data_IF_144690362964
#
_entry.id   IF_144690362964
#
_cell.length_a   1.000
_cell.length_b   1.000
_cell.length_c   1.000
_cell.angle_alpha   90.00
_cell.angle_beta   90.00
_cell.angle_gamma   90.00
#
_symmetry.space_group_name_H-M   'P 1'
#
loop_
_entity.id
_entity.type
_entity.pdbx_description
1 polymer ?
#
# COMPACT_ATOMS: atom_id res chain seq x y z
N UNK A 1 70.03 -57.27 16.11
CA UNK A 1 71.40 -56.19 16.71
C UNK A 1 70.85 -55.30 15.86
N UNK A 2 70.34 -54.08 16.54
CA UNK A 2 70.68 -52.37 16.21
C UNK A 2 69.55 -51.86 15.18
N UNK A 3 69.08 -51.16 15.62
CA UNK A 3 68.94 -49.37 15.96
C UNK A 3 67.99 -49.02 14.67
N UNK A 4 66.83 -48.51 15.66
CA UNK A 4 66.50 -46.56 15.81
C UNK A 4 67.07 -46.30 14.60
N UNK A 5 66.10 -45.65 14.04
CA UNK A 5 65.91 -44.18 13.39
C UNK A 5 64.70 -43.21 14.01
N UNK A 6 64.38 -42.43 14.39
CA UNK A 6 63.16 -41.96 14.86
C UNK A 6 62.80 -40.45 13.75
N UNK A 7 62.22 -40.79 12.86
CA UNK A 7 61.97 -39.51 11.92
C UNK A 7 60.22 -38.44 12.24
N UNK A 8 60.98 -37.90 12.49
CA UNK A 8 59.58 -36.56 12.85
C UNK A 8 59.12 -36.17 11.98
N UNK A 9 57.44 -36.80 11.47
CA UNK A 9 56.52 -35.21 10.86
C UNK A 9 56.34 -34.78 11.24
N UNK A 10 56.40 -33.79 10.70
CA UNK A 10 55.75 -32.27 11.05
C UNK A 10 54.20 -32.08 10.45
N UNK A 11 53.33 -32.28 11.48
CA UNK A 11 52.31 -31.71 11.48
C UNK A 11 51.94 -30.40 10.68
N UNK A 12 51.60 -30.06 9.65
CA UNK A 12 51.40 -28.68 8.92
C UNK A 12 49.41 -28.76 9.06
N UNK A 13 49.40 -28.16 10.24
CA UNK A 13 48.12 -27.58 10.63
C UNK A 13 47.73 -26.45 10.14
N UNK A 14 46.86 -26.61 8.35
CA UNK A 14 46.05 -25.77 7.63
C UNK A 14 44.89 -25.58 8.12
N UNK A 15 44.73 -24.22 8.94
CA UNK A 15 43.90 -23.45 9.08
C UNK A 15 42.79 -23.32 8.14
N UNK A 16 42.07 -24.14 7.59
CA UNK A 16 40.92 -23.53 6.17
C UNK A 16 40.09 -22.64 7.23
N UNK A 17 40.01 -21.28 6.90
CA UNK A 17 39.09 -19.99 7.22
C UNK A 17 38.20 -20.69 6.11
N UNK A 18 37.06 -21.12 6.44
CA UNK A 18 35.70 -21.53 5.96
C UNK A 18 35.04 -19.96 5.60
N UNK A 19 35.70 -19.07 4.80
CA UNK A 19 34.80 -17.54 3.92
C UNK A 19 33.28 -18.35 4.03
N UNK A 20 32.32 -18.06 5.09
CA UNK A 20 31.17 -17.93 4.64
C UNK A 20 30.54 -16.42 4.08
N UNK A 21 30.70 -16.64 2.88
CA UNK A 21 30.29 -15.93 2.10
C UNK A 21 28.44 -15.85 2.29
N UNK A 22 28.34 -14.54 3.01
CA UNK A 22 26.95 -14.04 3.53
C UNK A 22 26.18 -13.77 1.85
N UNK A 23 25.69 -14.86 1.48
CA UNK A 23 24.48 -14.55 0.15
C UNK A 23 23.41 -13.41 0.19
N UNK A 24 23.98 -12.30 0.10
CA UNK A 24 23.03 -11.47 0.22
C UNK A 24 21.73 -11.72 -1.19
N UNK A 25 20.70 -11.99 -0.72
CA UNK A 25 19.87 -12.05 -1.98
C UNK A 25 19.15 -10.73 -2.04
N UNK A 26 19.92 -10.43 -3.30
CA UNK A 26 19.73 -9.32 -4.40
C UNK A 26 18.36 -9.93 -4.47
N UNK A 27 17.21 -8.61 -4.23
CA UNK A 27 16.17 -8.54 -4.75
C UNK A 27 16.25 -8.17 -5.79
N UNK A 28 15.44 -9.09 -6.51
CA UNK A 28 15.07 -8.83 -8.01
C UNK A 28 14.28 -7.82 -8.45
N UNK A 29 15.37 -6.86 -9.36
CA UNK A 29 14.35 -5.59 -9.63
C UNK A 29 13.66 -5.73 -10.49
N UNK A 30 12.57 -4.69 -9.79
CA UNK A 30 11.04 -5.27 -10.49
C UNK A 30 11.13 -4.68 -12.46
N UNK A 31 10.39 -5.71 -12.90
CA UNK A 31 10.62 -5.52 -14.18
C UNK A 31 8.88 -4.63 -15.31
N UNK A 32 9.38 -3.99 -16.07
CA UNK A 32 8.36 -3.03 -16.27
C UNK A 32 7.12 -4.30 -17.53
N UNK A 33 6.17 -3.94 -17.30
CA UNK A 33 5.24 -4.55 -18.58
C UNK A 33 4.99 -6.33 -17.28
N UNK A 34 5.69 -6.44 -16.78
CA UNK A 34 5.20 -8.08 -15.74
C UNK A 34 4.84 -7.03 -14.63
N UNK A 35 5.78 -6.42 -13.36
CA UNK A 35 5.56 -6.31 -11.85
C UNK A 35 4.96 -4.72 -11.71
N UNK A 36 5.36 -3.71 -12.80
CA UNK A 36 4.73 -2.74 -12.84
C UNK A 36 4.36 -2.03 -14.19
N UNK A 37 3.33 -0.86 -14.68
CA UNK A 37 3.29 -0.67 -15.91
C UNK A 37 3.65 1.23 -15.51
N UNK A 38 4.12 1.81 -16.61
CA UNK A 38 4.34 3.56 -16.50
C UNK A 38 2.56 3.74 -16.59
N UNK A 39 2.41 4.83 -15.90
CA UNK A 39 1.42 6.40 -16.00
C UNK A 39 1.74 6.90 -17.37
N UNK A 40 0.85 6.84 -18.38
CA UNK A 40 1.00 7.96 -19.53
C UNK A 40 -0.29 8.69 -20.10
N UNK A 41 -0.04 10.04 -20.08
CA UNK A 41 1.27 10.57 -19.54
C UNK A 41 1.46 10.34 -17.97
N UNK A 42 2.77 10.78 -17.62
CA UNK A 42 2.92 10.97 -16.01
C UNK A 42 2.14 12.08 -14.89
N UNK A 43 1.52 11.90 -14.05
CA UNK A 43 0.87 12.68 -12.89
C UNK A 43 2.01 13.21 -12.95
N UNK A 44 1.68 14.95 -12.16
CA UNK A 44 2.31 15.60 -10.76
C UNK A 44 2.43 15.37 -9.59
N UNK A 45 3.29 15.00 -8.88
CA UNK A 45 2.88 14.48 -7.30
C UNK A 45 2.29 15.95 -6.90
N UNK A 46 1.27 15.55 -6.09
CA UNK A 46 0.93 16.48 -5.00
C UNK A 46 1.69 17.70 -4.32
N UNK A 47 2.73 16.76 -3.46
CA UNK A 47 3.89 17.52 -2.92
C UNK A 47 5.35 17.16 -3.68
N UNK A 48 5.80 17.77 -4.24
CA UNK A 48 7.42 17.42 -5.38
C UNK A 48 8.19 17.33 -4.51
N UNK A 49 8.10 17.60 -3.03
CA UNK A 49 9.40 17.33 -2.20
C UNK A 49 9.36 15.97 -1.49
N UNK A 50 7.98 14.96 -1.73
CA UNK A 50 7.90 14.00 -0.90
C UNK A 50 7.89 13.13 -2.27
N UNK A 51 8.20 11.73 -2.03
CA UNK A 51 7.66 10.70 -2.75
C UNK A 51 6.89 10.43 -2.85
N UNK A 52 5.38 10.39 -3.54
CA UNK A 52 3.81 10.21 -3.17
C UNK A 52 3.67 8.75 -3.75
N UNK A 53 3.16 8.11 -3.09
CA UNK A 53 2.25 6.92 -3.07
C UNK A 53 0.73 6.75 -2.75
N UNK A 54 0.34 6.62 -3.66
CA UNK A 54 -1.18 6.54 -3.90
C UNK A 54 -1.99 4.76 -4.01
N UNK A 55 -2.86 4.58 -3.14
CA UNK A 55 -3.51 3.96 -3.35
C UNK A 55 -4.71 3.63 -3.71
N UNK A 56 -5.15 3.01 -4.91
CA UNK A 56 -6.32 3.54 -5.02
C UNK A 56 -7.36 2.04 -5.10
N UNK A 57 -8.66 2.34 -3.82
CA UNK A 57 -9.41 1.51 -3.23
C UNK A 57 -10.49 2.04 -3.61
N UNK A 58 -11.50 0.75 -2.99
CA UNK A 58 -12.92 0.63 -2.93
C UNK A 58 -13.36 -0.01 -1.49
N UNK A 59 -14.12 0.36 -0.52
CA UNK A 59 -14.95 -0.33 0.54
C UNK A 59 -15.44 -1.83 -0.01
N UNK A 60 -16.03 -1.25 -1.53
CA UNK A 60 -17.12 -2.42 -2.16
C UNK A 60 -15.89 -3.52 -2.95
N UNK A 61 -14.63 -3.32 -2.82
CA UNK A 61 -13.56 -4.23 -3.17
C UNK A 61 -13.40 -5.43 -2.24
N UNK A 62 -13.58 -6.55 -2.94
CA UNK A 62 -13.30 -7.94 -2.03
C UNK A 62 -11.63 -7.87 -1.40
N UNK A 63 -10.83 -8.05 -2.63
CA UNK A 63 -9.44 -7.84 -2.76
C UNK A 63 -8.66 -6.59 -2.17
N UNK A 64 -9.32 -5.47 -2.34
CA UNK A 64 -8.60 -4.13 -1.10
C UNK A 64 -9.35 -4.72 0.25
N UNK A 65 -10.12 -5.27 0.64
CA UNK A 65 -10.62 -5.59 1.71
C UNK A 65 -9.25 -6.77 2.73
N UNK A 66 -9.16 -8.13 1.32
CA UNK A 66 -7.74 -8.71 1.71
C UNK A 66 -6.54 -8.03 1.69
N UNK A 67 -6.49 -7.22 1.27
CA UNK A 67 -5.23 -6.46 1.21
C UNK A 67 -4.97 -5.17 2.07
N UNK A 68 -6.16 -5.07 2.92
CA UNK A 68 -5.81 -3.60 3.85
C UNK A 68 -4.85 -4.32 5.19
N UNK A 69 -5.42 -5.75 5.57
CA UNK A 69 -4.29 -5.72 6.96
C UNK A 69 -2.65 -5.80 6.52
N UNK A 70 -2.40 -6.11 5.11
CA UNK A 70 -0.95 -5.50 4.86
C UNK A 70 -0.50 -4.26 4.26
N UNK A 71 -1.01 -3.74 3.65
CA UNK A 71 -1.06 -2.09 3.19
C UNK A 71 -1.33 -1.40 4.20
N UNK A 72 -1.98 -1.70 5.67
CA UNK A 72 -2.10 -0.42 5.99
C UNK A 72 -1.27 -0.32 6.75
N UNK A 73 -0.37 -1.24 7.83
CA UNK A 73 0.72 -1.58 8.30
C UNK A 73 1.81 -0.88 7.50
N UNK A 74 2.16 -1.17 6.66
CA UNK A 74 3.15 -0.96 5.57
C UNK A 74 3.08 0.67 5.32
N UNK A 75 1.98 0.97 4.67
CA UNK A 75 1.76 2.38 4.59
C UNK A 75 2.16 3.23 5.91
N UNK A 76 2.23 2.80 7.07
CA UNK A 76 2.53 3.53 8.76
C UNK A 76 4.18 3.28 8.98
N UNK A 77 4.50 1.96 8.19
CA UNK A 77 6.20 1.78 8.30
C UNK A 77 7.35 3.12 7.18
N UNK A 78 6.30 3.47 6.39
CA UNK A 78 7.14 4.46 4.86
C UNK A 78 8.03 5.65 5.75
N UNK A 79 8.85 5.45 5.20
CA UNK A 79 9.91 6.81 5.66
C UNK A 79 9.19 8.23 5.26
N UNK A 80 9.39 9.01 6.33
CA UNK A 80 9.00 10.61 6.12
C UNK A 80 9.39 11.15 5.27
N UNK A 81 9.83 11.15 3.65
CA UNK A 81 10.51 11.27 3.20
C UNK A 81 9.33 10.97 1.80
N UNK A 82 8.40 9.92 2.45
CA UNK A 82 7.55 9.39 1.59
C UNK A 82 6.04 9.68 1.96
N UNK A 83 4.58 10.10 1.11
CA UNK A 83 3.52 10.66 1.15
C UNK A 83 2.85 10.00 0.37
N UNK A 84 2.28 8.92 1.71
CA UNK A 84 0.97 7.56 1.51
C UNK A 84 -0.44 8.61 1.42
N UNK A 85 -0.74 8.25 0.63
CA UNK A 85 -2.03 8.63 0.56
C UNK A 85 -3.62 7.48 -0.19
N UNK A 86 -4.38 7.38 0.18
CA UNK A 86 -5.77 6.68 -0.15
C UNK A 86 -6.39 7.52 -0.95
N UNK A 87 -6.74 6.96 -2.34
CA UNK A 87 -8.01 7.92 -3.60
C UNK A 87 -8.99 6.65 -3.76
N UNK A 88 -10.21 6.19 -3.03
CA UNK A 88 -11.24 5.95 -3.31
C UNK A 88 -12.07 5.92 -4.88
N UNK A 89 -11.89 4.72 -5.61
CA UNK A 89 -12.70 4.78 -6.97
C UNK A 89 -14.04 4.81 -6.91
N UNK A 90 -14.38 4.98 -8.15
CA UNK A 90 -16.18 5.66 -8.49
C UNK A 90 -16.54 4.56 -9.63
N UNK A 91 -16.40 3.33 -9.83
CA UNK A 91 -16.74 2.25 -10.76
C UNK A 91 -17.48 0.66 -9.94
N UNK A 92 -17.11 0.77 -9.28
CA UNK A 92 -17.78 -0.38 -8.05
C UNK A 92 -19.30 0.33 -7.41
N UNK A 93 -19.83 -0.48 -7.23
CA UNK A 93 -21.09 -0.55 -6.24
C UNK A 93 -21.21 0.22 -5.27
N UNK A 94 -21.89 1.08 -5.42
CA UNK A 94 -22.15 2.31 -4.19
C UNK A 94 -21.03 3.12 -4.06
N UNK A 95 -20.30 3.61 -4.91
CA UNK A 95 -19.24 3.73 -4.98
C UNK A 95 -19.08 5.47 -4.23
N UNK A 96 -20.08 6.34 -4.76
CA UNK A 96 -20.38 7.77 -4.42
C UNK A 96 -19.81 7.52 -2.49
N UNK A 97 -21.00 6.88 -2.46
CA UNK A 97 -21.46 6.85 -0.70
C UNK A 97 -20.36 6.25 0.00
N UNK A 98 -19.19 5.46 -0.66
CA UNK A 98 -17.75 4.80 0.10
C UNK A 98 -16.92 5.97 -0.19
N UNK A 99 -17.10 6.54 -1.13
CA UNK A 99 -15.95 7.36 -1.68
C UNK A 99 -16.08 8.80 -0.15
N UNK A 100 -17.56 9.22 -0.33
CA UNK A 100 -17.68 10.01 0.87
C UNK A 100 -17.74 9.66 2.12
N UNK A 101 -18.31 7.98 2.61
CA UNK A 101 -17.11 7.58 3.37
C UNK A 101 -15.66 7.84 3.93
N UNK A 102 -15.20 7.48 3.24
CA UNK A 102 -13.55 7.76 3.04
C UNK A 102 -12.67 9.60 3.57
N UNK A 103 -13.71 9.92 2.99
CA UNK A 103 -13.63 11.61 2.98
C UNK A 103 -13.89 12.30 3.95
N UNK A 104 -15.28 11.70 4.49
CA UNK A 104 -15.47 12.15 5.86
C UNK A 104 -15.29 11.63 7.49
N UNK A 105 -14.49 10.18 6.84
CA UNK A 105 -13.33 9.80 8.02
C UNK A 105 -12.07 10.27 8.05
N UNK A 106 -11.61 10.88 7.05
CA UNK A 106 -10.36 11.57 6.32
C UNK A 106 -10.78 13.24 7.13
N UNK A 107 -11.47 13.96 6.87
CA UNK A 107 -11.57 15.32 7.48
C UNK A 107 -12.05 15.09 8.79
N UNK A 108 -12.78 13.98 9.43
CA UNK A 108 -12.42 13.68 10.96
C UNK A 108 -11.60 13.32 11.57
N UNK A 109 -10.83 12.17 11.27
CA UNK A 109 -8.94 12.29 11.59
C UNK A 109 -9.51 10.87 11.88
N UNK A 110 -10.85 9.63 11.31
CA UNK A 110 -10.81 8.40 11.94
C UNK A 110 -10.51 7.33 11.00
N UNK A 111 -9.58 8.01 9.89
CA UNK A 111 -9.33 6.79 8.85
C UNK A 111 -8.42 5.38 9.77
N UNK A 112 -7.63 6.31 10.59
CA UNK A 112 -6.69 4.87 11.10
C UNK A 112 -7.28 3.89 11.65
N UNK A 113 -8.62 4.36 12.92
CA UNK A 113 -9.34 4.10 13.38
C UNK A 113 -10.69 2.88 12.56
N UNK A 114 -10.93 3.70 11.51
CA UNK A 114 -12.22 2.73 10.84
C UNK A 114 -12.25 2.11 9.55
N UNK A 115 -10.84 2.65 9.32
CA UNK A 115 -10.84 2.06 7.97
C UNK A 115 -10.73 -0.48 7.49
N UNK A 116 -10.04 -0.35 8.24
CA UNK A 116 -10.43 -1.75 8.38
C UNK A 116 -11.87 -1.92 9.18
N UNK A 117 -12.80 -1.43 10.09
CA UNK A 117 -13.75 -1.55 10.44
C UNK A 117 -14.91 -1.31 9.64
N UNK A 118 -14.83 -0.36 8.66
CA UNK A 118 -15.56 -0.53 7.47
C UNK A 118 -15.93 -1.44 6.44
N UNK A 119 -14.28 -2.13 6.11
CA UNK A 119 -14.06 -3.19 5.46
C UNK A 119 -15.03 -4.32 6.20
N UNK A 120 -14.55 -4.81 7.59
CA UNK A 120 -14.65 -5.72 7.98
C UNK A 120 -16.53 -5.81 8.14
N UNK A 121 -17.38 -4.47 8.40
CA UNK A 121 -18.95 -4.36 8.12
C UNK A 121 -19.38 -5.11 6.60
N UNK A 122 -18.68 -4.33 5.55
CA UNK A 122 -18.91 -5.11 4.25
C UNK A 122 -18.86 -6.64 4.24
N UNK A 123 -17.85 -6.56 4.25
CA UNK A 123 -17.12 -7.75 3.74
C UNK A 123 -17.03 -9.19 4.43
N UNK A 124 -16.94 -9.37 5.62
CA UNK A 124 -17.42 -10.18 6.90
C UNK A 124 -18.78 -9.93 8.15
N UNK A 125 -19.27 -9.16 7.82
CA UNK A 125 -20.33 -9.00 8.64
C UNK A 125 -21.40 -8.59 7.49
N UNK A 126 -21.52 -8.63 6.19
CA UNK A 126 -22.30 -8.52 5.10
C UNK A 126 -23.61 -7.07 5.47
N UNK A 127 -22.98 -6.28 6.08
CA UNK A 127 -23.33 -5.13 6.13
C UNK A 127 -23.51 -4.33 5.15
N UNK A 128 -25.02 -3.76 5.08
CA UNK A 128 -25.59 -3.10 3.49
C UNK A 128 -24.50 -1.40 3.35
N UNK A 129 -24.27 -0.86 4.70
CA UNK A 129 -24.01 0.33 4.56
C UNK A 129 -24.76 1.57 3.62
N UNK A 130 -25.83 1.62 3.05
CA UNK A 130 -26.08 2.45 1.86
C UNK A 130 -26.26 3.49 1.77
N UNK A 131 -26.95 3.70 3.45
CA UNK A 131 -26.93 5.30 3.85
C UNK A 131 -25.97 5.54 5.09
N UNK A 132 -25.51 7.13 4.56
CA UNK A 132 -25.21 8.11 5.66
C UNK A 132 -25.08 7.40 7.48
N UNK A 133 -26.59 7.03 7.64
CA UNK A 133 -26.56 6.68 9.03
C UNK A 133 -26.31 5.35 9.06
N UNK A 134 -26.18 4.78 8.83
CA UNK A 134 -25.78 3.03 9.14
C UNK A 134 -24.23 3.62 9.15
N UNK A 135 -23.21 4.44 8.18
CA UNK A 135 -21.96 4.64 8.56
C UNK A 135 -21.87 5.21 9.90
N UNK A 136 -22.39 6.15 9.83
CA UNK A 136 -22.50 7.20 10.94
C UNK A 136 -22.59 6.16 12.44
N UNK A 137 -24.00 5.00 12.57
CA UNK A 137 -23.89 3.87 13.61
C UNK A 137 -22.94 3.69 13.68
N UNK A 138 -22.44 2.85 12.77
CA UNK A 138 -20.80 1.94 12.75
C UNK A 138 -19.84 3.06 13.28
N UNK A 139 -19.42 4.15 12.72
CA UNK A 139 -18.55 5.09 13.68
C UNK A 139 -18.77 5.01 14.96
N UNK A 140 -20.27 5.24 15.61
CA UNK A 140 -20.43 5.57 16.83
C UNK A 140 -20.41 4.65 17.69
N UNK A 141 -20.52 3.18 17.37
CA UNK A 141 -20.49 2.04 17.88
C UNK A 141 -18.69 1.93 18.37
N UNK A 142 -17.90 2.38 16.99
CA UNK A 142 -16.62 2.00 17.11
C UNK A 142 -15.88 3.41 18.34
N UNK A 143 -16.92 4.34 18.85
CA UNK A 143 -15.88 4.91 19.61
C UNK A 143 -15.77 6.48 18.90
N UNK A 144 -16.45 6.63 17.46
CA UNK A 144 -16.24 7.71 16.88
C UNK A 144 -17.41 8.48 17.10
N UNK A 145 -16.71 10.34 16.94
CA UNK A 145 -18.38 10.81 17.12
C UNK A 145 -18.89 10.54 15.57
N UNK A 146 -20.45 9.86 15.23
CA UNK A 146 -20.86 9.80 14.09
C UNK A 146 -21.94 10.87 14.27
N UNK A 147 -21.89 11.58 14.40
CA UNK A 147 -22.78 13.16 14.53
C UNK A 147 -21.65 14.26 13.54
N UNK A 148 -20.78 14.16 13.82
CA UNK A 148 -19.76 14.89 13.19
C UNK A 148 -19.54 14.21 11.67
N UNK A 149 -19.19 12.74 12.25
CA UNK A 149 -18.78 12.26 10.74
C UNK A 149 -20.17 12.44 10.11
N UNK A 150 -21.40 12.01 10.07
CA UNK A 150 -22.52 12.59 9.37
C UNK A 150 -22.46 14.08 8.50
N UNK A 151 -22.20 14.79 9.54
CA UNK A 151 -21.77 16.26 9.02
C UNK A 151 -20.89 16.39 8.03
N UNK A 152 -19.54 16.17 8.11
CA UNK A 152 -18.55 15.87 7.18
C UNK A 152 -18.88 15.50 6.37
N UNK A 153 -19.76 14.23 5.97
CA UNK A 153 -20.52 13.17 4.73
C UNK A 153 -21.40 14.01 3.73
N UNK A 154 -21.73 14.94 4.15
CA UNK A 154 -22.60 15.89 3.93
C UNK A 154 -22.41 17.19 3.31
N UNK A 155 -20.92 17.39 3.60
CA UNK A 155 -20.16 19.04 3.77
C UNK A 155 -19.55 18.88 1.88
N UNK A 156 -19.01 20.46 1.78
CA UNK A 156 -19.34 20.71 0.17
C UNK A 156 -17.36 20.00 0.12
N UNK A 157 -16.81 20.47 1.53
CA UNK A 157 -15.65 19.41 1.09
C UNK A 157 -15.62 18.48 0.92
N UNK A 158 -16.41 17.62 1.28
CA UNK A 158 -16.01 16.36 0.99
C UNK A 158 -16.72 15.69 -0.56
N UNK A 159 -18.16 16.79 -0.79
CA UNK A 159 -18.12 16.67 -2.03
C UNK A 159 -16.81 16.53 -3.04
N UNK A 160 -16.40 18.07 -2.89
CA UNK A 160 -15.26 18.80 -3.67
C UNK A 160 -14.26 17.33 -3.58
N UNK A 161 -13.71 16.82 -2.71
CA UNK A 161 -12.83 15.59 -2.68
C UNK A 161 -13.31 14.53 -3.61
N UNK A 162 -14.61 14.00 -3.10
CA UNK A 162 -15.01 12.69 -3.97
C UNK A 162 -14.48 13.60 -5.92
N UNK A 163 -15.25 14.76 -6.08
CA UNK A 163 -14.81 15.23 -7.62
C UNK A 163 -12.99 14.70 -7.74
N UNK A 164 -12.72 15.39 -7.01
CA UNK A 164 -11.04 15.48 -6.96
C UNK A 164 -10.67 13.82 -7.64
N UNK A 165 -10.98 12.70 -6.77
CA UNK A 165 -11.07 11.27 -6.81
C UNK A 165 -11.51 10.59 -7.64
N UNK A 166 -12.42 11.31 -8.53
CA UNK A 166 -12.78 10.72 -10.05
C UNK A 166 -11.71 11.26 -10.98
N UNK A 167 -11.20 12.48 -11.07
CA UNK A 167 -10.76 12.97 -11.80
C UNK A 167 -8.98 12.37 -11.61
N UNK A 168 -8.58 12.15 -10.81
CA UNK A 168 -7.88 11.12 -10.66
C UNK A 168 -7.50 10.00 -11.12
N UNK A 169 -9.03 9.09 -10.63
CA UNK A 169 -8.99 7.88 -11.03
C UNK A 169 -8.65 7.60 -12.67
N UNK A 170 -9.31 8.67 -13.40
CA UNK A 170 -9.04 9.11 -14.72
C UNK A 170 -8.09 9.22 -15.32
N UNK A 171 -7.23 10.39 -15.22
CA UNK A 171 -5.86 10.69 -15.17
C UNK A 171 -5.19 9.78 -15.09
N UNK A 172 -5.09 9.13 -13.89
CA UNK A 172 -4.36 7.88 -13.61
C UNK A 172 -4.75 6.63 -14.42
N UNK A 173 -5.81 6.79 -14.98
CA UNK A 173 -6.15 5.08 -15.99
C UNK A 173 -6.25 4.26 -15.12
N UNK A 174 -7.18 4.35 -13.79
CA UNK A 174 -7.42 3.30 -12.95
C UNK A 174 -8.64 3.13 -12.96
N UNK A 175 -8.36 1.21 -13.64
CA UNK A 175 -9.59 0.32 -14.26
C UNK A 175 -9.60 -1.04 -13.31
N UNK A 176 -8.95 -1.13 -12.55
CA UNK A 176 -8.92 -1.98 -11.33
C UNK A 176 -8.26 -1.71 -10.14
N UNK A 177 -8.86 -2.54 -8.51
CA UNK A 177 -8.36 -1.98 -7.31
C UNK A 177 -8.47 -3.61 -6.87
N UNK A 178 -7.36 -3.49 -5.58
CA UNK A 178 -6.17 -2.60 -5.41
C UNK A 178 -5.33 -2.23 -6.25
N UNK A 179 -5.05 -0.85 -6.13
CA UNK A 179 -3.59 -0.34 -7.40
C UNK A 179 -2.80 0.61 -6.37
N UNK A 180 -1.57 0.49 -6.52
CA UNK A 180 -1.08 1.43 -6.09
C UNK A 180 0.18 2.09 -7.42
N UNK A 181 -0.12 3.29 -6.83
CA UNK A 181 0.91 4.25 -7.95
C UNK A 181 2.05 5.20 -7.17
N UNK A 182 3.21 5.07 -7.72
CA UNK A 182 4.06 5.83 -6.99
C UNK A 182 4.91 6.71 -7.73
N UNK A 183 4.66 8.14 -7.31
CA UNK A 183 5.39 9.51 -8.04
C UNK A 183 4.75 9.90 -9.66
N UNK A 184 3.70 9.55 -9.30
CA UNK A 184 2.37 10.10 -10.71
C UNK A 184 3.21 9.19 -12.20
N UNK A 185 4.01 7.92 -11.61
CA UNK A 185 4.77 7.55 -13.25
C UNK A 185 4.62 5.94 -12.86
N UNK A 186 4.61 5.21 -12.00
CA UNK A 186 4.57 4.07 -12.00
C UNK A 186 3.27 3.54 -11.21
N UNK A 187 2.57 2.12 -12.24
CA UNK A 187 1.37 1.62 -11.14
C UNK A 187 2.25 0.25 -11.39
N UNK A 188 1.65 -0.42 -9.60
CA UNK A 188 1.49 -1.93 -9.83
C UNK A 188 0.39 -2.42 -8.81
N UNK A 189 -0.14 -3.78 -8.75
CA UNK A 189 -1.01 -4.22 -8.34
C UNK A 189 -1.20 -5.49 -7.42
N UNK A 190 -1.68 -6.14 -6.49
CA UNK A 190 -1.43 -7.35 -6.56
C UNK A 190 -1.45 -8.45 -7.25
N UNK A 191 -2.42 -7.82 -8.32
CA UNK A 191 -2.83 -8.90 -9.92
C UNK A 191 -1.39 -8.73 -10.56
N UNK A 192 -1.12 -7.82 -10.52
CA UNK A 192 0.00 -7.24 -11.52
C UNK A 192 1.41 -7.80 -10.99
N UNK A 193 1.64 -8.03 -10.02
CA UNK A 193 3.26 -8.43 -9.23
C UNK A 193 3.05 -9.98 -8.69
N UNK A 194 2.10 -10.48 -9.28
CA UNK A 194 1.98 -12.09 -8.53
C UNK A 194 1.43 -12.14 -7.08
N UNK A 195 0.91 -11.55 -6.44
CA UNK A 195 0.68 -11.04 -4.96
C UNK A 195 0.58 -9.69 -4.39
N UNK A 196 -0.20 -9.82 -2.98
CA UNK A 196 -0.06 -8.36 -2.23
C UNK A 196 1.33 -8.80 -1.61
N UNK A 197 2.27 -9.20 -1.33
CA UNK A 197 3.66 -9.01 -0.67
C UNK A 197 4.36 -8.78 -1.40
N UNK A 198 4.08 -9.45 -3.00
CA UNK A 198 4.80 -9.23 -3.75
C UNK A 198 4.89 -7.09 -4.60
N UNK A 199 3.33 -7.22 -4.30
CA UNK A 199 2.98 -5.74 -5.09
C UNK A 199 3.83 -4.67 -3.91
N UNK A 200 3.51 -5.10 -3.07
CA UNK A 200 4.18 -4.27 -1.50
C UNK A 200 6.13 -4.08 -2.02
N UNK A 201 6.53 -4.92 -2.41
CA UNK A 201 7.78 -5.29 -2.35
C UNK A 201 8.37 -4.46 -3.75
N UNK A 202 7.44 -4.36 -4.97
CA UNK A 202 7.22 -4.07 -5.89
C UNK A 202 7.23 -2.25 -5.56
N UNK A 203 6.76 -1.85 -4.57
CA UNK A 203 6.21 -0.35 -4.44
C UNK A 203 7.33 0.32 -3.86
N UNK A 204 7.63 -0.83 -3.17
CA UNK A 204 9.28 -0.28 -2.42
C UNK A 204 10.48 -0.12 -3.06
N UNK A 205 10.68 -1.02 -3.92
CA UNK A 205 11.68 -0.93 -5.22
C UNK A 205 11.47 0.17 -6.10
N UNK A 206 10.18 0.84 -6.55
CA UNK A 206 10.08 2.17 -7.18
C UNK A 206 10.12 3.24 -6.48
N UNK A 207 9.88 3.22 -4.99
CA UNK A 207 10.09 4.26 -4.09
C UNK A 207 11.38 4.52 -4.44
N UNK A 208 12.31 3.73 -3.81
CA UNK A 208 13.70 3.31 -3.91
C UNK A 208 14.35 4.12 -5.27
N UNK A 209 13.77 3.64 -5.96
CA UNK A 209 14.09 4.31 -7.46
C UNK A 209 13.73 5.78 -7.90
N UNK A 210 13.11 6.08 -7.46
CA UNK A 210 12.52 7.42 -7.57
C UNK A 210 13.25 8.48 -6.77
N UNK A 211 13.90 7.92 -5.63
CA UNK A 211 14.81 8.66 -4.52
C UNK A 211 16.40 8.93 -5.11
N UNK A 212 16.67 7.35 -5.82
CA UNK A 212 17.76 8.01 -6.53
C UNK A 212 18.13 8.78 -7.77
N UNK A 213 16.87 8.93 -8.01
CA UNK A 213 17.26 10.66 -9.56
C UNK A 213 16.30 11.55 -9.05
N UNK A 214 16.04 11.26 -7.88
CA UNK A 214 16.23 13.06 -7.27
C UNK A 214 17.02 13.48 -6.63
#
# INVERSE_FOLDING_TARGET
MNRRDFSSALFASSLGGTLLATATAASAQPTQGRDFTLIEPPQAPANPAKVEVLEFFSYACPHCSSFEPMVGPWSRSLPADVAFRRVPVSFLFNAENFQRTYFALEATGLVEQMQSKVFAAVHVERQRLDKPEDIAALVTKNGGDGAKFLAAFKSFSVATAVTKAKKMQADYKIESVPAITIQGKYLTSPAQAGGSPQSLAVAEALIDKVRRKA
#
